data_IF_193583916507
#
_entry.id   IF_193583916507
#
_cell.length_a   1.000
_cell.length_b   1.000
_cell.length_c   1.000
_cell.angle_alpha   90.00
_cell.angle_beta   90.00
_cell.angle_gamma   90.00
#
_symmetry.space_group_name_H-M   'P 1'
#
loop_
_entity.id
_entity.type
_entity.pdbx_description
1 polymer ?
#
# COMPACT_ATOMS: atom_id res chain seq x y z
N UNK A 1 24.02 6.86 8.28
CA UNK A 1 23.25 7.19 9.55
C UNK A 1 21.74 6.89 9.88
N UNK A 2 21.77 5.93 10.99
CA UNK A 2 20.43 5.28 11.18
C UNK A 2 19.32 6.46 11.66
N UNK A 3 18.39 7.05 11.18
CA UNK A 3 17.52 8.41 11.57
C UNK A 3 16.80 7.29 12.90
N UNK A 4 17.04 8.33 13.92
CA UNK A 4 16.62 7.93 15.15
C UNK A 4 15.32 8.54 15.01
N UNK A 5 15.15 9.25 14.73
CA UNK A 5 13.67 9.91 14.70
C UNK A 5 12.39 8.90 13.34
N UNK A 6 12.54 7.57 13.03
CA UNK A 6 12.35 6.51 12.58
C UNK A 6 12.32 5.41 13.41
N UNK A 7 11.37 5.25 13.69
CA UNK A 7 11.20 3.89 14.72
C UNK A 7 10.75 2.45 13.63
N UNK A 8 11.59 1.25 14.45
CA UNK A 8 10.59 -0.29 13.68
C UNK A 8 11.67 -0.11 12.06
N UNK A 9 13.03 0.37 12.08
CA UNK A 9 13.53 0.19 10.87
C UNK A 9 14.77 -0.69 11.20
N UNK A 10 14.66 -1.83 10.64
CA UNK A 10 16.14 -2.43 10.53
C UNK A 10 17.13 -2.32 9.94
N UNK A 11 17.21 -1.76 8.83
CA UNK A 11 18.46 -1.06 8.06
C UNK A 11 18.30 0.21 7.50
N UNK A 12 17.26 0.01 6.93
CA UNK A 12 16.97 1.50 6.07
C UNK A 12 15.88 1.83 6.18
N UNK A 13 15.63 3.22 5.80
CA UNK A 13 14.55 4.05 5.32
C UNK A 13 14.51 4.46 4.19
N UNK A 14 13.09 4.17 3.24
CA UNK A 14 12.98 4.62 2.43
C UNK A 14 11.89 6.03 2.03
N UNK A 15 12.22 7.10 1.83
CA UNK A 15 11.48 8.41 2.17
C UNK A 15 10.75 8.97 0.99
N UNK A 16 9.63 8.34 0.55
CA UNK A 16 8.84 9.27 -0.89
C UNK A 16 8.21 10.27 -0.56
N UNK A 17 8.66 11.56 -1.48
CA UNK A 17 7.88 12.40 -1.37
C UNK A 17 7.22 12.65 -2.85
N UNK A 18 5.46 12.58 -2.62
CA UNK A 18 4.71 13.00 -3.53
C UNK A 18 4.92 14.33 -3.79
N UNK A 19 5.11 15.33 -4.94
CA UNK A 19 5.10 16.38 -5.56
C UNK A 19 3.64 16.60 -5.32
N UNK A 20 3.63 18.42 -4.87
CA UNK A 20 2.15 19.31 -4.63
C UNK A 20 2.24 18.81 -6.32
N UNK A 21 0.80 19.61 -6.26
CA UNK A 21 -0.21 20.44 -7.23
C UNK A 21 0.42 20.97 -7.68
N UNK A 22 0.37 21.78 -9.59
CA UNK A 22 0.45 23.18 -9.83
C UNK A 22 -0.56 24.09 -9.26
N UNK A 23 -0.25 24.99 -9.07
CA UNK A 23 -1.06 26.10 -8.59
C UNK A 23 -1.11 27.20 -9.30
N UNK A 24 -0.67 27.38 -10.55
CA UNK A 24 -0.68 28.09 -11.79
C UNK A 24 -1.52 27.26 -13.40
N UNK A 25 -1.65 26.29 -13.65
CA UNK A 25 -2.11 25.39 -14.17
C UNK A 25 -2.93 24.25 -13.74
N UNK A 26 -3.99 23.44 -14.62
CA UNK A 26 -4.42 22.51 -14.46
C UNK A 26 -4.28 21.71 -15.61
N UNK A 27 -3.47 19.81 -15.32
CA UNK A 27 -3.49 19.49 -16.26
C UNK A 27 -3.82 17.98 -16.32
N UNK A 28 -3.69 16.99 -17.37
CA UNK A 28 -4.44 15.84 -17.10
C UNK A 28 -3.36 15.26 -18.32
N UNK A 29 -3.03 14.30 -17.87
CA UNK A 29 -2.28 13.40 -18.57
C UNK A 29 -2.54 12.22 -18.62
N UNK A 30 -3.49 11.63 -19.67
CA UNK A 30 -3.75 10.16 -20.52
C UNK A 30 -2.38 9.24 -20.86
N UNK A 31 -1.64 8.05 -20.31
CA UNK A 31 -0.98 7.30 -20.68
C UNK A 31 -1.05 5.94 -20.92
N UNK A 32 -0.74 5.08 -22.17
CA UNK A 32 -1.22 4.06 -22.68
C UNK A 32 0.24 3.51 -23.03
N UNK A 33 0.63 2.65 -22.05
CA UNK A 33 2.01 2.06 -21.91
C UNK A 33 1.93 0.44 -22.50
N UNK A 34 2.81 -0.22 -22.90
CA UNK A 34 2.73 -2.05 -23.04
C UNK A 34 2.06 -2.39 -22.11
N UNK A 35 2.32 -2.29 -21.18
CA UNK A 35 1.39 -2.79 -19.48
C UNK A 35 0.56 -2.68 -18.52
N UNK A 36 0.10 -1.47 -19.26
CA UNK A 36 -0.97 -0.72 -18.00
C UNK A 36 -1.18 0.77 -18.53
N UNK A 37 -2.56 1.03 -18.63
CA UNK A 37 -2.93 2.56 -18.81
C UNK A 37 -3.55 3.18 -17.77
N UNK A 38 -2.98 4.83 -17.81
CA UNK A 38 -3.14 5.05 -16.88
C UNK A 38 -3.68 7.09 -17.40
N UNK A 39 -4.65 7.64 -15.92
CA UNK A 39 -4.63 8.80 -15.67
C UNK A 39 -4.39 9.84 -14.81
N UNK A 40 -3.62 10.70 -15.11
CA UNK A 40 -3.50 11.28 -13.72
C UNK A 40 -4.11 12.53 -14.06
N UNK A 41 -4.07 13.71 -12.99
CA UNK A 41 -4.45 15.29 -12.96
C UNK A 41 -3.15 15.91 -12.16
N UNK A 42 -3.26 16.81 -12.37
CA UNK A 42 -2.64 18.06 -11.30
C UNK A 42 -3.03 19.39 -11.36
N UNK A 43 -3.08 20.03 -10.69
CA UNK A 43 -3.27 21.36 -10.39
C UNK A 43 -3.87 22.23 -9.22
N UNK A 44 -4.84 22.79 -9.25
CA UNK A 44 -5.24 23.48 -8.35
C UNK A 44 -6.83 23.80 -8.05
N UNK A 45 -7.69 24.02 -6.98
CA UNK A 45 -8.96 24.72 -6.90
C UNK A 45 -8.62 25.80 -5.91
N UNK A 46 -9.40 26.98 -6.88
CA UNK A 46 -8.98 28.12 -5.84
C UNK A 46 -7.61 28.55 -5.87
N UNK A 47 -7.45 29.52 -4.66
CA UNK A 47 -5.88 29.85 -4.60
C UNK A 47 -5.12 29.40 -3.56
N UNK A 48 -6.04 27.99 -3.26
CA UNK A 48 -5.19 27.67 -1.74
C UNK A 48 -4.72 26.39 -1.64
N UNK A 49 -5.24 25.82 -2.55
CA UNK A 49 -5.45 24.54 -2.36
C UNK A 49 -4.66 23.73 -3.79
N UNK A 50 -4.06 22.98 -3.67
CA UNK A 50 -3.38 22.11 -5.09
C UNK A 50 -3.85 20.54 -4.71
N UNK A 51 -3.98 20.06 -6.00
CA UNK A 51 -4.23 18.65 -5.92
C UNK A 51 -3.42 17.60 -6.87
N UNK A 52 -2.98 16.45 -6.61
CA UNK A 52 -2.84 16.01 -7.45
C UNK A 52 -3.22 14.10 -7.24
N UNK A 53 -3.86 13.55 -8.47
CA UNK A 53 -4.76 12.20 -8.44
C UNK A 53 -4.05 11.52 -9.46
N UNK A 54 -3.84 10.23 -9.47
CA UNK A 54 -4.05 9.45 -10.42
C UNK A 54 -4.55 8.14 -10.49
N UNK A 55 -5.01 7.32 -11.48
CA UNK A 55 -5.30 5.96 -11.46
C UNK A 55 -4.73 5.27 -12.39
N UNK A 56 -4.56 3.80 -12.19
CA UNK A 56 -3.50 2.92 -13.36
C UNK A 56 -4.23 1.54 -13.25
N UNK A 57 -4.34 1.40 -14.31
CA UNK A 57 -4.78 0.20 -14.79
C UNK A 57 -3.87 -0.74 -15.33
N UNK A 58 -3.58 -2.03 -14.84
CA UNK A 58 -2.46 -3.24 -15.39
C UNK A 58 -3.21 -4.06 -16.64
N UNK A 59 -2.50 -4.43 -17.45
CA UNK A 59 -3.22 -5.19 -18.22
C UNK A 59 -1.92 -6.31 -18.76
N UNK A 60 -1.10 -6.35 -17.81
CA UNK A 60 0.11 -7.30 -18.18
C UNK A 60 0.00 -8.60 -18.15
N UNK A 61 -1.28 -9.36 -17.71
CA UNK A 61 -1.72 -10.31 -17.70
C UNK A 61 -1.46 -11.07 -19.55
N UNK A 62 -2.11 -10.27 -20.31
CA UNK A 62 -2.00 -10.19 -21.64
C UNK A 62 -0.80 -10.67 -22.47
N UNK A 63 0.13 -9.70 -21.70
CA UNK A 63 1.47 -10.11 -22.17
C UNK A 63 1.68 -10.92 -21.84
N UNK A 64 1.97 -11.89 -20.31
CA UNK A 64 2.27 -12.91 -19.49
C UNK A 64 1.39 -14.12 -20.20
N UNK A 65 -0.04 -13.89 -20.66
CA UNK A 65 -0.40 -15.20 -21.89
C UNK A 65 -0.11 -15.64 -22.99
N UNK A 66 0.48 -14.66 -23.49
CA UNK A 66 1.20 -14.41 -24.82
C UNK A 66 2.46 -14.85 -24.92
N UNK A 67 2.92 -14.88 -23.96
CA UNK A 67 4.49 -15.61 -22.82
C UNK A 67 4.18 -16.80 -22.71
N UNK A 68 3.29 -17.41 -22.48
CA UNK A 68 2.88 -18.96 -22.15
C UNK A 68 3.11 -18.94 -20.75
N UNK A 69 3.17 -17.49 -20.12
CA UNK A 69 3.75 -17.24 -18.15
C UNK A 69 2.47 -18.45 -17.41
N UNK A 70 3.00 -19.27 -16.31
CA UNK A 70 1.89 -20.02 -15.30
C UNK A 70 0.98 -18.86 -14.80
N UNK A 71 1.05 -17.65 -14.58
CA UNK A 71 0.44 -16.67 -13.80
C UNK A 71 0.64 -15.79 -14.67
N UNK A 72 -1.24 -14.86 -14.43
CA UNK A 72 -1.48 -13.63 -14.96
C UNK A 72 -1.64 -12.77 -13.80
N UNK A 73 -0.79 -11.94 -13.71
CA UNK A 73 -1.16 -10.66 -13.07
C UNK A 73 -1.76 -9.46 -13.21
N UNK A 74 -2.69 -8.78 -12.64
CA UNK A 74 -2.76 -7.85 -12.68
C UNK A 74 -3.37 -6.78 -11.42
N UNK A 75 -3.31 -5.36 -11.99
CA UNK A 75 -3.49 -4.40 -10.25
C UNK A 75 -3.86 -3.27 -10.93
N UNK A 76 -5.22 -2.81 -10.07
CA UNK A 76 -5.28 -1.24 -10.13
C UNK A 76 -5.13 -0.31 -8.63
N UNK A 77 -4.46 0.37 -9.03
CA UNK A 77 -4.03 2.22 -8.38
C UNK A 77 -5.04 2.98 -8.50
N UNK A 78 -4.81 3.32 -7.35
CA UNK A 78 -4.98 5.19 -7.67
C UNK A 78 -4.35 5.75 -6.19
N UNK A 79 -3.75 6.94 -6.31
CA UNK A 79 -3.29 7.75 -5.49
C UNK A 79 -4.27 9.26 -5.66
N UNK A 80 -4.48 10.02 -4.48
CA UNK A 80 -4.60 11.33 -4.66
C UNK A 80 -3.37 11.88 -3.43
N UNK A 81 -3.20 13.41 -3.24
CA UNK A 81 -2.50 14.45 -2.64
C UNK A 81 -3.70 15.60 -2.77
N UNK A 82 -3.72 16.19 -1.47
CA UNK A 82 -4.51 17.55 -1.51
C UNK A 82 -3.75 18.19 -0.29
N UNK A 83 -3.33 19.49 -0.96
CA UNK A 83 -2.60 20.33 0.17
C UNK A 83 -3.12 21.62 -0.14
N UNK A 84 -3.64 21.87 0.90
CA UNK A 84 -4.61 23.20 1.52
C UNK A 84 -3.46 24.34 2.58
N UNK A 85 -3.39 25.37 1.67
CA UNK A 85 -2.71 26.25 2.22
C UNK A 85 -3.80 27.51 3.31
N UNK A 86 -4.18 27.54 4.30
CA UNK A 86 -5.48 28.30 4.88
C UNK A 86 -4.95 29.59 5.11
N UNK A 87 -3.80 29.91 6.03
CA UNK A 87 -2.82 31.10 5.60
C UNK A 87 -1.63 30.70 5.19
N UNK A 88 -0.56 32.23 6.12
CA UNK A 88 0.36 31.74 6.07
C UNK A 88 1.47 30.60 7.35
N UNK A 89 0.47 31.21 8.13
CA UNK A 89 0.79 29.98 9.48
C UNK A 89 -0.27 28.59 9.57
N UNK A 90 -0.56 27.66 8.53
CA UNK A 90 -1.50 26.84 8.50
C UNK A 90 -1.84 26.02 7.03
N UNK A 91 -1.22 24.80 7.46
CA UNK A 91 -1.34 23.74 5.85
C UNK A 91 -1.87 22.82 6.58
N UNK A 92 -2.70 22.15 5.61
CA UNK A 92 -2.86 20.56 5.62
C UNK A 92 -3.17 20.11 4.58
N UNK A 93 -2.19 19.19 4.68
CA UNK A 93 -2.22 17.73 3.46
C UNK A 93 -2.93 16.76 3.73
N UNK A 94 -3.20 16.51 2.55
CA UNK A 94 -4.24 14.53 3.02
C UNK A 94 -3.78 14.11 1.63
N UNK A 95 -3.39 12.69 2.19
CA UNK A 95 -3.14 12.18 1.00
C UNK A 95 -3.64 10.34 1.28
N UNK A 96 -3.52 9.97 0.00
CA UNK A 96 -4.35 8.96 0.16
C UNK A 96 -3.58 7.60 -1.16
N UNK A 97 -2.99 6.67 -1.14
CA UNK A 97 -3.23 5.59 -2.01
C UNK A 97 -3.74 3.83 -1.28
N UNK A 98 -4.28 3.31 -2.81
CA UNK A 98 -4.59 2.32 -2.27
C UNK A 98 -4.60 0.91 -3.58
N UNK A 99 -4.50 0.04 -3.49
CA UNK A 99 -4.35 -0.86 -4.95
C UNK A 99 -5.15 -2.20 -4.68
N UNK A 100 -5.51 -2.58 -6.00
CA UNK A 100 -5.93 -4.58 -5.82
C UNK A 100 -4.89 -4.92 -6.65
N UNK A 101 -4.55 -5.93 -6.32
CA UNK A 101 -3.51 -6.83 -6.61
C UNK A 101 -4.37 -8.29 -6.90
N UNK A 102 -4.69 -8.55 -8.44
CA UNK A 102 -4.31 -10.19 -8.58
C UNK A 102 -3.78 -11.00 -9.16
N UNK A 103 -3.66 -12.37 -8.76
CA UNK A 103 -2.82 -12.49 -9.31
C UNK A 103 -3.42 -14.19 -9.83
N UNK A 104 -3.75 -14.44 -11.06
CA UNK A 104 -4.17 -15.48 -11.46
C UNK A 104 -3.52 -16.54 -12.06
N UNK A 105 -3.90 -17.82 -11.90
CA UNK A 105 -3.20 -18.98 -12.68
C UNK A 105 -3.64 -19.49 -14.11
N UNK A 106 -2.27 -19.61 -15.09
CA UNK A 106 -2.31 -19.86 -16.48
C UNK A 106 -2.88 -21.05 -16.26
N UNK A 107 -3.51 -21.75 -16.18
CA UNK A 107 -3.75 -23.57 -16.23
C UNK A 107 -3.77 -23.81 -17.81
N UNK A 108 -3.85 -23.13 -19.11
CA UNK A 108 -3.34 -23.33 -20.19
C UNK A 108 -1.83 -23.93 -20.79
N UNK A 109 -1.43 -22.91 -19.69
CA UNK A 109 0.32 -23.25 -20.29
C UNK A 109 1.00 -24.69 -20.18
N UNK A 110 1.60 -25.18 -20.69
CA UNK A 110 1.85 -27.14 -20.80
C UNK A 110 2.73 -27.00 -20.81
N UNK A 111 3.97 -26.28 -20.57
CA UNK A 111 5.48 -27.18 -20.59
C UNK A 111 5.33 -27.81 -19.14
N UNK A 112 6.50 -28.15 -19.28
CA UNK A 112 6.39 -28.98 -18.05
C UNK A 112 7.03 -28.32 -17.02
N UNK A 113 8.05 -27.02 -16.81
CA UNK A 113 8.69 -26.28 -15.76
C UNK A 113 6.85 -25.12 -14.99
N UNK A 114 6.06 -24.96 -16.29
CA UNK A 114 5.20 -24.48 -16.09
C UNK A 114 3.99 -25.16 -15.45
N UNK A 115 4.04 -26.66 -15.49
CA UNK A 115 2.86 -27.55 -15.00
C UNK A 115 3.84 -27.85 -13.23
N UNK A 116 4.78 -27.77 -13.12
CA UNK A 116 5.59 -27.87 -12.00
C UNK A 116 5.23 -26.64 -11.43
N UNK A 117 5.59 -25.63 -11.78
CA UNK A 117 5.05 -24.03 -11.03
C UNK A 117 3.71 -23.91 -10.45
N UNK A 118 2.71 -24.41 -11.46
CA UNK A 118 1.14 -24.23 -11.50
C UNK A 118 1.01 -25.42 -9.94
N UNK A 119 1.75 -26.40 -9.80
CA UNK A 119 1.77 -26.98 -8.71
C UNK A 119 1.60 -26.50 -7.66
N UNK A 120 2.23 -25.95 -7.32
CA UNK A 120 2.43 -24.93 -6.00
C UNK A 120 2.15 -23.61 -5.97
N UNK A 121 1.97 -22.64 -6.90
CA UNK A 121 1.50 -21.55 -6.93
C UNK A 121 0.05 -21.45 -6.71
N UNK A 122 -0.56 -20.57 -5.81
CA UNK A 122 -1.08 -20.54 -5.51
C UNK A 122 -2.04 -19.00 -6.20
N UNK A 123 -3.14 -18.81 -6.42
CA UNK A 123 -3.65 -17.71 -6.44
C UNK A 123 -3.83 -17.19 -5.46
N UNK A 124 -3.72 -15.55 -5.73
CA UNK A 124 -3.22 -14.68 -4.94
C UNK A 124 -4.40 -13.09 -5.40
N UNK A 125 -4.79 -12.44 -3.96
CA UNK A 125 -5.62 -11.23 -4.40
C UNK A 125 -5.28 -10.85 -3.07
N UNK A 126 -4.94 -9.15 -2.93
CA UNK A 126 -4.50 -8.01 -2.40
C UNK A 126 -5.08 -6.94 -2.15
N UNK A 127 -5.56 -6.47 -1.70
CA UNK A 127 -6.23 -5.23 -0.88
C UNK A 127 -5.37 -4.46 -0.05
N UNK A 128 -5.02 -3.04 -0.77
CA UNK A 128 -4.31 -2.09 -0.09
C UNK A 128 -4.65 -0.83 -0.43
N UNK A 129 -4.63 -0.09 1.05
CA UNK A 129 -4.98 1.56 1.35
C UNK A 129 -4.52 1.77 2.34
N UNK A 130 -3.44 3.18 1.58
CA UNK A 130 -3.22 4.03 3.08
C UNK A 130 -3.91 5.59 3.19
N UNK A 131 -4.32 6.11 4.13
CA UNK A 131 -4.92 7.51 4.10
C UNK A 131 -4.41 8.42 5.30
N UNK A 132 -3.65 9.17 5.17
CA UNK A 132 -2.74 9.93 6.05
C UNK A 132 -3.11 11.67 6.05
N UNK A 133 -3.24 12.32 7.11
CA UNK A 133 -3.05 13.75 6.69
C UNK A 133 -1.95 14.40 7.53
N UNK A 134 -1.85 15.52 7.44
CA UNK A 134 -0.52 16.00 8.04
C UNK A 134 -0.92 17.43 7.95
N UNK A 135 -1.25 18.16 9.45
CA UNK A 135 -1.40 19.61 9.20
C UNK A 135 -0.06 19.99 10.01
N UNK A 136 0.42 20.97 9.51
CA UNK A 136 1.05 21.87 10.06
C UNK A 136 0.97 23.11 10.40
N UNK A 137 1.81 23.63 11.43
CA UNK A 137 1.36 25.22 11.93
C UNK A 137 2.70 25.89 12.03
N UNK A 138 2.97 27.22 11.49
CA UNK A 138 3.87 27.95 11.32
C UNK A 138 4.48 28.63 12.39
N UNK A 139 5.27 29.09 13.43
CA UNK A 139 4.92 30.20 14.23
C UNK A 139 6.68 30.51 14.31
N UNK A 140 7.10 31.41 13.22
CA UNK A 140 8.21 32.04 13.63
C UNK A 140 9.31 31.34 13.17
N UNK A 141 10.37 30.56 14.57
CA UNK A 141 11.61 30.16 13.93
C UNK A 141 11.10 28.43 14.75
N UNK A 142 9.03 28.11 14.52
CA UNK A 142 9.01 26.73 15.47
C UNK A 142 8.13 26.40 14.32
N UNK A 143 8.04 24.90 13.86
CA UNK A 143 7.06 23.96 12.69
C UNK A 143 6.80 23.37 14.00
N UNK A 144 5.59 23.09 13.75
CA UNK A 144 4.58 21.57 14.92
C UNK A 144 4.06 21.08 13.86
N UNK A 145 4.34 19.88 13.84
CA UNK A 145 3.42 19.24 12.77
C UNK A 145 2.66 17.68 13.68
N UNK A 146 1.16 17.82 13.19
CA UNK A 146 -0.03 16.70 13.27
C UNK A 146 0.32 15.51 12.60
N UNK A 147 0.44 14.51 12.22
CA UNK A 147 0.04 13.43 10.87
C UNK A 147 -0.08 12.69 11.75
N UNK A 148 -1.50 11.88 11.14
CA UNK A 148 -2.27 10.65 11.45
C UNK A 148 -2.21 9.92 10.24
N UNK A 149 -2.45 8.59 10.32
CA UNK A 149 -2.73 7.93 8.96
C UNK A 149 -3.64 6.61 9.85
N UNK A 150 -3.89 5.72 8.88
CA UNK A 150 -4.33 4.40 8.97
C UNK A 150 -3.88 3.73 7.57
N UNK A 151 -3.36 2.77 7.96
CA UNK A 151 -3.24 1.29 6.56
C UNK A 151 -4.12 0.26 6.99
N UNK A 152 -4.31 0.01 5.59
CA UNK A 152 -5.13 -1.14 5.71
C UNK A 152 -4.76 -2.49 4.30
N UNK A 153 -3.97 -3.74 4.94
CA UNK A 153 -3.87 -4.69 4.00
C UNK A 153 -4.95 -5.79 4.18
N UNK A 154 -5.21 -6.36 3.29
CA UNK A 154 -6.01 -7.62 3.02
C UNK A 154 -5.16 -8.56 1.93
N UNK A 155 -4.71 -9.65 2.53
CA UNK A 155 -4.29 -10.91 1.63
C UNK A 155 -4.60 -12.07 1.57
N UNK A 156 -5.31 -12.73 0.43
CA UNK A 156 -6.10 -13.92 0.60
C UNK A 156 -4.98 -14.81 -0.71
N UNK A 157 -4.33 -16.04 -0.09
CA UNK A 157 -4.24 -16.64 -0.80
C UNK A 157 -4.78 -18.64 -1.44
N UNK A 158 -4.96 -18.90 -2.55
CA UNK A 158 -5.80 -19.82 -2.35
C UNK A 158 -5.37 -20.81 -3.63
N UNK A 159 -4.75 -22.36 -3.00
CA UNK A 159 -4.83 -22.86 -3.73
C UNK A 159 -5.71 -24.40 -3.75
N UNK A 160 -6.03 -25.12 -5.28
CA UNK A 160 -6.55 -26.65 -4.71
C UNK A 160 -5.72 -26.96 -5.93
N UNK A 161 -5.55 -28.71 -5.08
CA UNK A 161 -5.00 -29.68 -6.05
C UNK A 161 -5.25 -29.72 -7.24
N UNK A 162 -4.37 -30.10 -8.07
CA UNK A 162 -4.30 -30.00 -9.96
C UNK A 162 -5.05 -28.76 -10.57
N UNK A 163 -5.20 -27.35 -9.12
CA UNK A 163 -5.81 -25.91 -10.05
C UNK A 163 -7.41 -26.13 -10.28
N UNK A 164 -7.88 -27.19 -9.85
CA UNK A 164 -9.72 -27.81 -9.72
C UNK A 164 -10.31 -27.24 -8.72
N UNK A 165 -10.75 -26.01 -8.82
CA UNK A 165 -11.96 -25.46 -7.93
C UNK A 165 -13.36 -26.13 -7.90
N UNK A 166 -13.28 -26.77 -8.51
CA UNK A 166 -14.93 -27.77 -8.93
C UNK A 166 -15.23 -28.18 -7.81
N UNK A 167 -14.07 -29.00 -7.19
CA UNK A 167 -13.99 -30.17 -6.06
C UNK A 167 -13.79 -29.60 -4.46
N UNK A 168 -14.62 -28.95 -3.69
CA UNK A 168 -14.19 -28.35 -2.50
C UNK A 168 -13.19 -29.50 -2.26
N UNK A 169 -13.08 -30.23 -1.79
CA UNK A 169 -12.08 -31.16 -1.05
C UNK A 169 -10.83 -31.01 -1.80
N UNK A 170 -10.52 -30.30 -2.83
CA UNK A 170 -9.13 -30.54 -3.70
C UNK A 170 -8.65 -29.31 -3.04
N UNK A 171 -9.34 -28.39 -2.28
CA UNK A 171 -8.56 -27.43 -1.10
C UNK A 171 -7.58 -27.57 -0.62
N UNK A 172 -6.52 -27.35 -0.71
CA UNK A 172 -5.40 -27.25 -0.22
C UNK A 172 -4.91 -26.16 0.78
N UNK A 173 -4.92 -25.07 0.27
CA UNK A 173 -4.64 -23.70 1.08
C UNK A 173 -5.69 -22.64 0.90
N UNK A 174 -6.17 -22.26 1.92
CA UNK A 174 -6.77 -21.05 2.19
C UNK A 174 -6.07 -20.40 3.21
N UNK A 175 -5.43 -19.23 2.76
CA UNK A 175 -4.95 -18.02 3.61
C UNK A 175 -5.95 -16.97 3.55
N UNK A 176 -6.28 -16.34 4.35
CA UNK A 176 -6.73 -14.68 4.71
C UNK A 176 -6.17 -14.04 5.93
N UNK A 177 -5.36 -13.08 5.34
CA UNK A 177 -4.70 -11.91 6.67
C UNK A 177 -5.33 -10.74 6.26
N UNK A 178 -5.31 -10.15 7.50
CA UNK A 178 -5.61 -8.84 7.60
C UNK A 178 -5.24 -7.89 8.32
N UNK A 179 -4.20 -6.54 7.80
CA UNK A 179 -3.47 -6.07 8.65
C UNK A 179 -3.97 -5.01 8.80
N UNK A 180 -3.77 -3.85 9.92
CA UNK A 180 -4.54 -2.89 10.47
C UNK A 180 -3.18 -1.90 10.75
N UNK A 181 -2.90 -0.72 10.91
CA UNK A 181 -2.08 0.34 11.18
C UNK A 181 -2.50 1.51 11.05
N UNK A 182 -3.06 1.97 12.42
CA UNK A 182 -3.01 3.29 12.66
C UNK A 182 -1.65 3.87 13.51
N UNK A 183 -1.41 5.47 12.83
CA UNK A 183 -0.05 6.31 13.68
C UNK A 183 -0.54 7.57 13.55
N UNK A 184 -0.30 7.95 15.14
CA UNK A 184 -0.22 9.07 15.16
C UNK A 184 1.19 9.47 15.52
N UNK A 185 1.54 11.29 14.98
CA UNK A 185 3.02 11.61 15.25
C UNK A 185 2.90 12.81 15.50
N UNK A 186 3.30 13.61 17.19
CA UNK A 186 3.73 14.95 17.04
C UNK A 186 4.88 15.14 16.70
N UNK A 187 5.37 16.62 16.24
CA UNK A 187 6.52 17.17 15.72
C UNK A 187 7.24 18.52 16.18
N UNK A 188 7.26 18.98 17.29
CA UNK A 188 7.46 20.61 17.11
C UNK A 188 8.86 20.86 16.45
N UNK A 189 9.30 21.61 15.48
CA UNK A 189 10.92 21.65 15.19
C UNK A 189 11.10 23.49 15.35
N UNK A 190 12.01 23.19 16.00
CA UNK A 190 12.62 24.76 16.78
C UNK A 190 14.00 25.31 16.43
N UNK A 191 14.17 26.30 16.24
CA UNK A 191 14.99 26.97 15.76
C UNK A 191 15.81 27.92 16.48
N UNK A 192 16.87 28.07 16.82
CA UNK A 192 17.44 29.03 17.95
C UNK A 192 18.72 29.23 17.64
N UNK A 193 18.86 30.37 16.80
CA UNK A 193 20.23 30.82 16.30
C UNK A 193 21.42 29.71 15.23
N UNK A 194 21.86 28.63 16.21
CA UNK A 194 22.16 27.84 16.21
C UNK A 194 22.13 26.85 16.02
N UNK A 195 21.46 26.39 17.09
CA UNK A 195 20.58 25.20 17.27
C UNK A 195 19.21 24.93 16.56
N UNK A 196 19.05 23.30 16.08
CA UNK A 196 17.90 22.91 16.00
C UNK A 196 17.49 21.54 16.48
N UNK A 197 16.36 22.11 17.52
CA UNK A 197 15.57 21.29 18.65
C UNK A 197 14.40 20.60 17.78
N UNK A 198 14.32 19.26 17.59
CA UNK A 198 13.20 18.56 17.35
C UNK A 198 13.23 17.79 19.14
N UNK A 199 11.57 17.73 19.38
CA UNK A 199 10.69 17.00 19.95
C UNK A 199 9.39 16.73 19.52
N UNK A 200 9.01 15.32 19.98
CA UNK A 200 8.19 14.65 19.12
C UNK A 200 7.60 13.24 20.20
N UNK A 201 6.53 12.98 19.36
CA UNK A 201 6.25 11.86 20.29
C UNK A 201 4.94 10.88 18.58
N UNK A 202 5.44 9.87 18.79
CA UNK A 202 4.99 8.46 18.17
C UNK A 202 4.18 7.80 18.35
N UNK A 203 2.75 7.56 17.99
CA UNK A 203 2.07 6.47 18.99
C UNK A 203 1.45 5.39 17.67
N UNK A 204 2.12 4.18 17.66
CA UNK A 204 1.24 3.02 16.79
C UNK A 204 0.70 2.27 17.44
N UNK A 205 -0.39 2.18 16.66
CA UNK A 205 -1.61 0.76 16.56
C UNK A 205 -1.84 0.15 15.71
N UNK A 206 -1.19 -1.12 16.16
CA UNK A 206 -1.52 -2.06 14.94
C UNK A 206 -2.24 -3.37 15.20
N UNK A 207 -2.62 -3.72 14.40
CA UNK A 207 -3.35 -5.21 14.51
C UNK A 207 -3.39 -5.90 13.21
N UNK A 208 -3.47 -7.65 13.54
CA UNK A 208 -3.00 -8.34 12.74
C UNK A 208 -4.23 -9.60 12.92
N UNK A 209 -4.03 -9.74 12.54
CA UNK A 209 -5.28 -11.31 11.92
C UNK A 209 -4.91 -12.03 10.77
N UNK A 210 -5.18 -13.50 11.41
CA UNK A 210 -4.70 -14.58 9.84
C UNK A 210 -5.33 -15.89 10.54
N UNK A 211 -6.05 -16.55 9.12
CA UNK A 211 -6.83 -17.60 9.48
C UNK A 211 -6.31 -18.19 8.08
N UNK A 212 -5.49 -19.42 8.15
CA UNK A 212 -4.95 -20.00 7.53
C UNK A 212 -5.20 -21.46 7.72
N UNK A 213 -5.88 -22.12 6.63
CA UNK A 213 -6.56 -23.68 6.16
C UNK A 213 -5.33 -24.07 5.59
N UNK A 214 -4.62 -25.32 5.54
CA UNK A 214 -3.78 -26.22 5.21
C UNK A 214 -4.03 -27.58 5.36
N UNK A 215 -3.92 -28.47 3.80
CA UNK A 215 -3.68 -29.46 4.31
C UNK A 215 -1.92 -29.77 4.15
N UNK A 216 -1.99 -30.83 5.32
CA UNK A 216 -0.32 -31.09 5.42
C UNK A 216 -0.23 -32.59 4.67
N UNK A 217 -1.24 -33.02 4.21
CA UNK A 217 -1.65 -34.55 3.96
C UNK A 217 -2.88 -34.67 3.71
N UNK A 218 -2.83 -36.23 2.71
CA UNK A 218 -4.17 -36.12 2.20
C UNK A 218 -5.15 -36.35 3.11
N UNK A 219 -5.68 -36.80 3.91
CA UNK A 219 -6.04 -37.01 4.96
C UNK A 219 -6.16 -36.05 6.28
N UNK A 220 -5.15 -35.29 6.13
CA UNK A 220 -5.03 -34.29 7.43
C UNK A 220 -4.84 -32.48 7.09
N UNK A 221 -6.05 -32.00 7.69
CA UNK A 221 -6.17 -30.66 7.63
C UNK A 221 -5.93 -29.73 8.95
N UNK A 222 -5.07 -29.02 8.87
CA UNK A 222 -5.11 -28.41 9.93
C UNK A 222 -5.72 -26.61 9.66
N UNK A 223 -6.38 -25.68 10.69
CA UNK A 223 -6.50 -24.37 10.49
C UNK A 223 -5.56 -23.60 11.68
N UNK A 224 -5.34 -22.74 11.65
CA UNK A 224 -4.40 -21.99 12.19
C UNK A 224 -4.90 -20.39 12.36
N UNK A 225 -5.37 -20.28 13.55
CA UNK A 225 -6.22 -18.52 13.77
C UNK A 225 -4.86 -18.23 14.81
N UNK A 226 -4.92 -17.04 14.59
CA UNK A 226 -3.58 -16.31 15.16
C UNK A 226 -4.42 -14.48 15.08
N UNK A 227 -4.13 -13.81 15.80
CA UNK A 227 -4.84 -12.42 16.18
C UNK A 227 -3.57 -12.10 16.96
N UNK A 228 -3.03 -10.92 16.67
CA UNK A 228 -2.31 -10.31 17.23
C UNK A 228 -2.05 -8.44 17.23
N UNK A 229 -2.18 -7.79 18.50
CA UNK A 229 -2.63 -6.48 18.72
C UNK A 229 -1.12 -5.72 19.53
N UNK A 230 -0.54 -4.88 18.94
CA UNK A 230 0.45 -4.06 19.22
C UNK A 230 0.42 -2.54 18.95
N UNK A 231 0.63 -1.87 20.52
CA UNK A 231 0.62 -0.96 20.65
C UNK A 231 2.06 -0.76 21.23
N UNK A 232 2.98 -0.09 20.46
CA UNK A 232 3.98 0.81 20.32
C UNK A 232 3.70 2.35 20.50
N UNK A 233 4.51 2.82 21.59
CA UNK A 233 4.67 4.03 21.90
C UNK A 233 6.42 4.64 21.95
N UNK A 234 6.65 5.31 20.90
CA UNK A 234 8.02 5.94 21.18
C UNK A 234 8.43 7.41 21.66
#
# INVERSE_FOLDING_TARGET
YKRQDRGNALSSVLDFKLRDGDMEHNSVKATLGASEVSLASNGHIGKKTSYLVSIRQSYLQFLFDMLDLPFLPTFTDAQFKLKTRFNEQNELTVLGLGGIDNMRLNTKADSEDNEYILSYLPKIKQETFTLGAVYRHYAGAHVQSVVVSHSYLNNRNTKYRQNDESIPENLMLRLRSTEQETKFRFENNSSFRNWKVTVGANLDYSQYSNTTFQKVYTDHAQTFDYHTLSLIHI
#
